data_IF_133662711170
#
_entry.id   IF_133662711170
#
_cell.length_a   1.000
_cell.length_b   1.000
_cell.length_c   1.000
_cell.angle_alpha   90.00
_cell.angle_beta   90.00
_cell.angle_gamma   90.00
#
_symmetry.space_group_name_H-M   'P 1'
#
loop_
_entity.id
_entity.type
_entity.pdbx_description
1 polymer ?
#
# COMPACT_ATOMS: atom_id res chain seq x y z
N UNK A 1 -1.22 29.46 21.43
CA UNK A 1 -2.25 28.86 20.69
C UNK A 1 -2.54 27.64 21.73
N UNK A 2 -1.10 27.08 21.08
CA UNK A 2 -1.48 25.24 22.06
C UNK A 2 -1.89 25.28 23.56
N UNK A 3 -1.43 26.45 24.17
CA UNK A 3 -1.35 26.13 25.52
C UNK A 3 -2.95 26.51 25.84
N UNK A 4 -3.54 27.31 25.21
CA UNK A 4 -5.03 27.79 24.78
C UNK A 4 -5.98 26.47 24.50
N UNK A 5 -5.23 25.60 23.70
CA UNK A 5 -6.28 24.21 23.05
C UNK A 5 -6.03 23.15 23.73
N UNK A 6 -4.65 23.20 24.53
CA UNK A 6 -4.61 22.52 25.75
C UNK A 6 -5.96 22.60 26.64
N UNK A 7 -5.94 23.84 27.40
CA UNK A 7 -6.79 23.66 28.73
C UNK A 7 -8.12 23.92 28.31
N UNK A 8 -8.71 23.90 26.96
CA UNK A 8 -10.33 24.12 26.99
C UNK A 8 -10.45 22.45 25.81
N UNK A 9 -11.16 21.56 26.84
CA UNK A 9 -12.09 20.49 26.09
C UNK A 9 -12.70 20.89 24.49
N UNK A 10 -13.12 21.76 24.48
CA UNK A 10 -14.20 23.15 23.49
C UNK A 10 -13.31 23.67 22.65
N UNK A 11 -12.39 23.34 22.94
CA UNK A 11 -11.38 24.49 21.25
C UNK A 11 -11.78 23.85 20.29
N UNK A 12 -12.39 24.23 19.47
CA UNK A 12 -12.36 23.91 18.03
C UNK A 12 -11.36 24.65 17.25
N UNK A 13 -10.39 23.85 16.80
CA UNK A 13 -9.30 24.60 16.19
C UNK A 13 -8.91 23.40 15.01
N UNK A 14 -9.25 23.89 13.59
CA UNK A 14 -8.87 22.95 12.95
C UNK A 14 -7.23 22.55 12.67
N UNK A 15 -6.82 21.20 12.30
CA UNK A 15 -5.47 20.99 11.68
C UNK A 15 -4.93 22.37 10.83
N UNK A 16 -5.31 22.43 10.06
CA UNK A 16 -4.88 23.62 9.28
C UNK A 16 -4.79 25.12 10.00
N UNK A 17 -5.35 25.45 10.87
CA UNK A 17 -5.23 26.69 11.98
C UNK A 17 -3.86 26.52 12.35
N UNK A 18 -4.09 25.22 13.15
CA UNK A 18 -2.87 24.97 14.07
C UNK A 18 -1.80 24.88 13.60
N UNK A 19 -1.42 24.00 12.31
CA UNK A 19 -0.46 24.07 11.47
C UNK A 19 0.12 25.43 11.11
N UNK A 20 -0.86 25.76 10.50
CA UNK A 20 -0.85 27.78 10.18
C UNK A 20 -0.31 28.61 11.09
N UNK A 21 -0.63 28.54 12.49
CA UNK A 21 -0.36 29.84 13.75
C UNK A 21 0.71 28.95 14.82
N UNK A 22 0.97 27.84 14.58
CA UNK A 22 2.31 27.26 15.73
C UNK A 22 2.63 26.35 14.90
N UNK A 23 3.12 26.54 13.99
CA UNK A 23 4.24 25.53 12.50
C UNK A 23 5.22 25.44 13.38
N UNK A 24 6.33 26.63 14.12
CA UNK A 24 7.18 26.20 14.88
C UNK A 24 7.35 25.35 15.85
N UNK A 25 6.21 25.67 16.43
CA UNK A 25 6.11 25.39 18.09
C UNK A 25 5.32 23.16 17.92
N UNK A 26 4.88 22.82 17.08
CA UNK A 26 4.69 21.58 16.56
C UNK A 26 5.72 21.06 15.76
N UNK A 27 6.91 21.94 15.25
CA UNK A 27 8.03 21.15 14.89
C UNK A 27 8.74 21.14 15.93
N UNK A 28 8.68 21.60 16.49
CA UNK A 28 9.80 21.73 17.77
C UNK A 28 9.45 20.43 18.73
N UNK A 29 8.27 20.17 19.02
CA UNK A 29 7.34 19.37 19.90
C UNK A 29 7.53 17.58 19.29
N UNK A 30 7.03 17.93 17.96
CA UNK A 30 7.11 16.53 17.21
C UNK A 30 7.22 16.77 15.71
N UNK A 31 8.56 16.65 15.34
CA UNK A 31 9.97 17.12 14.29
C UNK A 31 9.14 16.09 13.29
N UNK A 32 8.52 15.00 13.41
CA UNK A 32 8.64 13.67 12.32
C UNK A 32 6.60 14.26 12.35
N UNK A 33 6.25 13.99 10.68
CA UNK A 33 4.80 14.06 10.81
C UNK A 33 4.72 13.24 9.04
N UNK A 34 3.67 12.27 9.66
CA UNK A 34 3.19 11.13 8.82
C UNK A 34 1.53 11.69 7.99
N UNK A 35 1.86 12.13 7.02
CA UNK A 35 0.96 12.40 6.32
C UNK A 35 0.73 12.00 4.85
N UNK A 36 -0.38 11.94 4.14
CA UNK A 36 -0.71 11.72 2.90
C UNK A 36 -0.41 12.80 1.65
N UNK A 37 -0.11 13.12 0.53
CA UNK A 37 0.57 14.34 -0.43
C UNK A 37 -0.89 14.99 -0.29
N UNK A 38 -2.05 14.75 -0.05
CA UNK A 38 -3.28 15.10 -0.02
C UNK A 38 -3.25 16.04 1.14
N UNK A 39 -3.09 15.07 1.90
CA UNK A 39 -2.96 15.82 3.87
C UNK A 39 -1.92 17.19 4.21
N UNK A 40 -0.81 17.00 2.80
CA UNK A 40 0.51 17.85 3.52
C UNK A 40 -0.04 19.18 1.81
N UNK A 41 -0.97 19.14 0.95
CA UNK A 41 -1.30 20.06 0.21
C UNK A 41 -2.74 20.92 1.52
N UNK A 42 -3.42 19.84 2.22
CA UNK A 42 -4.55 20.46 2.72
C UNK A 42 -4.16 21.41 3.93
N UNK A 43 -3.36 20.93 4.61
CA UNK A 43 -3.00 21.24 6.02
C UNK A 43 -1.98 22.16 6.15
N UNK A 44 -0.70 21.74 5.62
CA UNK A 44 0.63 22.61 5.87
C UNK A 44 0.76 23.55 5.08
N UNK A 45 0.98 24.55 5.47
CA UNK A 45 1.29 25.89 5.05
C UNK A 45 2.37 25.70 4.28
N UNK A 46 2.36 26.84 3.13
CA UNK A 46 3.49 26.49 1.92
C UNK A 46 4.99 26.74 2.08
N UNK A 47 5.15 27.63 3.10
CA UNK A 47 6.02 28.20 4.05
C UNK A 47 6.60 27.37 5.01
N UNK A 48 6.17 26.00 5.52
CA UNK A 48 6.74 25.07 6.20
C UNK A 48 7.40 24.16 5.49
N UNK A 49 8.76 24.23 6.03
CA UNK A 49 10.32 23.15 5.55
C UNK A 49 9.98 22.16 6.16
N UNK A 50 10.89 21.20 5.77
CA UNK A 50 11.53 19.96 6.70
C UNK A 50 13.11 19.75 5.92
N UNK A 51 13.61 19.04 6.92
CA UNK A 51 15.05 19.00 6.72
C UNK A 51 15.09 17.58 5.53
N UNK A 52 14.27 16.65 5.81
CA UNK A 52 14.02 15.06 5.10
C UNK A 52 12.70 14.80 4.70
N UNK A 53 12.17 14.74 3.56
CA UNK A 53 11.16 13.94 3.17
C UNK A 53 11.49 12.63 3.12
N UNK A 54 10.45 11.60 3.65
CA UNK A 54 10.79 10.26 3.07
C UNK A 54 9.38 9.77 2.64
N UNK A 55 9.47 9.32 1.09
CA UNK A 55 8.34 8.53 0.78
C UNK A 55 8.11 7.36 0.70
N UNK A 56 7.20 6.74 1.20
CA UNK A 56 7.01 4.94 1.46
C UNK A 56 6.07 4.73 0.49
N UNK A 57 6.19 3.70 0.06
CA UNK A 57 5.34 2.62 -1.17
C UNK A 57 5.59 3.58 -2.45
N UNK A 58 6.75 3.80 -2.68
CA UNK A 58 6.74 4.84 -3.77
C UNK A 58 6.20 4.67 -5.57
N UNK A 59 6.36 3.41 -5.43
CA UNK A 59 5.89 2.58 -6.51
C UNK A 59 4.27 2.71 -6.83
N UNK A 60 3.96 3.00 -6.12
CA UNK A 60 1.74 3.19 -6.08
C UNK A 60 1.61 4.72 -6.27
N UNK A 61 2.53 5.98 -6.24
CA UNK A 61 2.52 7.20 -6.24
C UNK A 61 2.70 7.71 -7.55
N UNK A 62 1.94 8.72 -8.08
CA UNK A 62 1.87 9.58 -9.26
C UNK A 62 3.46 10.39 -8.64
N UNK A 63 4.06 10.65 -9.80
CA UNK A 63 4.74 12.25 -9.44
C UNK A 63 4.55 13.34 -8.76
N UNK A 64 3.57 13.64 -10.35
CA UNK A 64 2.46 14.90 -9.00
C UNK A 64 2.19 15.25 -7.97
N UNK A 65 1.46 13.78 -7.78
CA UNK A 65 0.91 13.67 -6.39
C UNK A 65 2.66 14.21 -5.03
N UNK A 66 3.97 13.65 -5.32
CA UNK A 66 4.66 13.76 -4.41
C UNK A 66 5.34 15.47 -4.47
N UNK A 67 4.90 16.24 -5.94
CA UNK A 67 5.55 17.64 -5.68
C UNK A 67 5.38 18.34 -4.52
N UNK A 68 4.23 18.49 -4.20
CA UNK A 68 3.93 19.75 -3.54
C UNK A 68 5.02 19.02 -1.81
N UNK A 69 5.03 17.91 -1.56
CA UNK A 69 5.98 17.24 -0.68
C UNK A 69 6.82 17.46 -0.94
N UNK A 70 7.42 17.29 -2.04
CA UNK A 70 8.94 17.60 -2.55
C UNK A 70 9.74 18.63 -2.32
N UNK A 71 8.69 20.20 -2.80
CA UNK A 71 8.73 21.40 -2.83
C UNK A 71 9.06 21.78 -1.39
N UNK A 72 8.68 20.88 -0.27
CA UNK A 72 8.90 21.28 1.24
C UNK A 72 10.31 21.08 1.79
N UNK A 73 11.11 20.29 0.83
CA UNK A 73 12.22 19.61 2.05
C UNK A 73 13.47 19.67 1.18
N UNK A 74 14.70 19.48 1.76
CA UNK A 74 15.67 19.38 1.54
C UNK A 74 16.46 18.59 1.06
N UNK A 75 16.11 17.36 1.46
CA UNK A 75 16.39 16.42 0.97
C UNK A 75 15.14 15.18 0.85
N UNK A 76 15.35 14.13 -0.25
CA UNK A 76 14.33 13.40 -0.18
C UNK A 76 15.32 11.66 -0.06
N UNK A 77 14.18 10.85 0.77
CA UNK A 77 14.59 9.61 0.47
C UNK A 77 13.02 8.75 0.19
N UNK A 78 13.58 8.03 -1.52
CA UNK A 78 12.34 7.49 -1.90
C UNK A 78 12.53 5.59 -1.73
N UNK A 79 11.41 5.24 -1.49
CA UNK A 79 11.27 3.82 -0.93
C UNK A 79 10.33 3.49 -1.49
N UNK A 80 10.20 2.28 -1.98
CA UNK A 80 8.91 1.39 -2.79
C UNK A 80 10.28 0.28 -3.18
N UNK A 81 9.34 -0.40 -4.03
CA UNK A 81 9.38 -1.89 -4.69
C UNK A 81 8.98 -1.92 -6.20
N UNK A 82 9.70 -2.08 -7.38
CA UNK A 82 9.07 -1.87 -8.52
C UNK A 82 8.52 -3.36 -8.88
N UNK A 83 9.31 -4.13 -8.56
CA UNK A 83 8.29 -5.69 -8.84
C UNK A 83 6.46 -5.22 -8.24
N UNK A 84 6.21 -4.48 -7.29
CA UNK A 84 4.81 -4.04 -6.34
C UNK A 84 3.98 -3.30 -7.31
N UNK A 85 2.50 -3.43 -7.53
CA UNK A 85 1.67 -2.83 -8.15
C UNK A 85 2.03 -1.15 -8.39
N UNK A 86 1.77 -1.03 -9.63
CA UNK A 86 2.06 0.55 -10.07
C UNK A 86 0.76 1.45 -9.68
N UNK A 87 1.01 2.77 -10.06
CA UNK A 87 -0.45 3.36 -9.84
C UNK A 87 -1.78 3.17 -9.96
N UNK A 88 -2.63 3.53 -9.36
CA UNK A 88 -3.52 2.56 -10.07
C UNK A 88 -4.81 4.12 -10.42
N UNK A 89 -5.11 4.18 -11.22
CA UNK A 89 -6.09 5.05 -12.12
C UNK A 89 -7.44 5.33 -11.74
N UNK A 90 -7.64 4.64 -10.44
CA UNK A 90 -9.19 3.87 -10.13
C UNK A 90 -10.16 5.86 -9.48
N UNK A 91 -9.53 6.69 -9.68
CA UNK A 91 -9.75 8.26 -9.45
C UNK A 91 -10.17 9.15 -10.52
N UNK A 92 -10.05 8.67 -11.67
CA UNK A 92 -10.11 9.41 -12.65
C UNK A 92 -11.03 9.63 -13.82
N UNK A 93 -11.56 8.39 -13.52
CA UNK A 93 -12.51 7.78 -15.03
C UNK A 93 -14.00 8.86 -15.26
N UNK A 94 -13.63 9.93 -14.79
CA UNK A 94 -15.18 10.91 -14.40
C UNK A 94 -14.94 11.95 -15.45
N UNK A 95 -13.80 12.48 -15.97
CA UNK A 95 -13.74 13.43 -16.75
C UNK A 95 -12.60 13.31 -18.80
N UNK A 96 -11.77 12.46 -18.93
CA UNK A 96 -11.96 12.58 -19.92
C UNK A 96 -11.65 10.88 -20.68
N UNK A 97 -12.77 10.72 -21.02
CA UNK A 97 -12.62 9.84 -22.58
C UNK A 97 -12.13 10.59 -23.67
N UNK A 98 -10.68 10.64 -23.93
CA UNK A 98 -9.96 10.55 -24.58
C UNK A 98 -8.44 10.16 -24.62
N UNK A 99 -8.14 9.58 -24.70
CA UNK A 99 -6.80 9.35 -25.65
C UNK A 99 -5.92 7.57 -25.17
N UNK A 100 -5.90 6.52 -26.29
CA UNK A 100 -5.76 5.62 -26.22
C UNK A 100 -4.08 5.93 -26.53
N UNK A 101 -3.76 6.74 -25.48
CA UNK A 101 -1.81 6.55 -25.36
C UNK A 101 -1.87 6.18 -24.03
N UNK A 102 -1.28 4.70 -23.84
CA UNK A 102 0.10 4.19 -22.99
C UNK A 102 0.89 4.90 -22.41
N UNK A 103 0.42 5.72 -22.20
CA UNK A 103 1.47 6.69 -21.22
C UNK A 103 1.39 6.38 -19.95
N UNK A 104 2.89 4.83 -19.84
CA UNK A 104 2.92 4.28 -18.65
C UNK A 104 3.20 5.44 -17.30
N UNK A 105 2.26 5.12 -16.47
CA UNK A 105 1.77 5.90 -15.41
C UNK A 105 3.01 5.81 -14.56
N UNK A 106 3.92 6.62 -15.00
CA UNK A 106 5.61 6.59 -14.38
C UNK A 106 5.18 6.96 -12.57
N UNK A 107 5.78 5.96 -12.13
CA UNK A 107 5.85 6.14 -10.16
C UNK A 107 6.96 7.29 -9.74
N UNK A 108 6.16 7.82 -8.76
CA UNK A 108 7.89 8.41 -7.90
C UNK A 108 9.07 7.90 -8.37
N UNK A 109 9.08 6.54 -7.72
CA UNK A 109 9.94 5.51 -7.69
C UNK A 109 10.78 5.73 -9.05
N UNK A 110 10.13 5.82 -9.75
CA UNK A 110 10.61 5.32 -11.64
C UNK A 110 11.20 6.50 -11.62
N UNK A 111 10.72 7.43 -11.52
CA UNK A 111 11.42 9.23 -12.18
C UNK A 111 12.53 8.82 -10.81
N UNK A 112 12.52 8.70 -9.47
CA UNK A 112 13.70 8.80 -8.58
C UNK A 112 14.87 7.86 -9.11
N UNK A 113 13.97 6.90 -9.30
CA UNK A 113 15.49 5.63 -10.18
C UNK A 113 16.26 6.65 -11.16
N UNK A 114 15.92 7.19 -12.00
CA UNK A 114 16.40 7.84 -13.23
C UNK A 114 17.04 9.08 -12.88
N UNK A 115 16.57 10.05 -12.41
CA UNK A 115 17.24 11.11 -11.47
C UNK A 115 18.35 10.43 -10.65
N UNK A 116 18.39 9.65 -9.96
CA UNK A 116 19.71 9.45 -8.75
C UNK A 116 20.32 8.79 -9.18
N UNK A 117 20.10 7.29 -10.30
CA UNK A 117 21.49 6.46 -10.95
C UNK A 117 21.29 5.41 -9.73
N UNK A 118 21.21 5.55 -8.46
CA UNK A 118 21.87 4.81 -7.46
C UNK A 118 20.98 4.54 -6.40
N UNK A 119 20.86 3.04 -6.08
CA UNK A 119 19.73 2.91 -5.01
C UNK A 119 20.23 2.04 -4.00
N UNK A 120 19.87 1.48 -3.39
CA UNK A 120 20.39 0.32 -2.21
C UNK A 120 19.09 -0.34 -1.88
N UNK A 121 18.91 -1.72 -2.13
CA UNK A 121 18.11 -2.73 -1.72
C UNK A 121 17.92 -3.03 -0.02
N UNK A 122 17.07 -3.72 0.17
CA UNK A 122 16.63 -3.58 1.77
C UNK A 122 15.91 -5.00 1.25
N UNK A 123 17.35 -6.33 1.70
CA UNK A 123 17.58 -7.74 1.30
C UNK A 123 16.42 -8.61 2.54
N UNK A 124 16.66 -7.77 3.50
CA UNK A 124 16.22 -8.74 5.19
C UNK A 124 14.51 -8.67 5.24
N UNK A 125 13.67 -9.79 5.10
CA UNK A 125 12.59 -9.70 5.21
C UNK A 125 12.26 -10.58 6.33
N UNK A 126 11.32 -9.77 6.80
CA UNK A 126 10.80 -10.46 8.53
C UNK A 126 9.43 -9.87 8.44
N UNK A 127 8.89 -9.82 7.56
CA UNK A 127 7.54 -9.40 8.17
C UNK A 127 6.39 -11.27 7.80
N UNK A 128 6.78 -11.76 7.33
CA UNK A 128 6.21 -13.11 7.04
C UNK A 128 6.91 -13.92 8.46
N UNK A 129 5.50 -14.75 8.92
CA UNK A 129 5.56 -15.08 10.11
C UNK A 129 6.69 -16.57 10.11
N UNK A 130 5.82 -17.75 8.73
CA UNK A 130 6.41 -18.50 7.77
C UNK A 130 7.03 -17.97 6.43
N UNK A 131 8.39 -18.37 7.09
CA UNK A 131 9.55 -18.50 5.22
C UNK A 131 8.79 -19.00 3.97
N UNK A 132 8.11 -19.98 3.70
CA UNK A 132 6.91 -20.34 2.71
C UNK A 132 5.97 -19.36 1.98
N UNK A 133 5.56 -18.31 3.42
CA UNK A 133 5.00 -17.55 2.39
C UNK A 133 5.62 -16.15 1.27
N UNK A 134 7.01 -16.00 1.57
CA UNK A 134 7.42 -15.32 0.69
C UNK A 134 8.42 -15.97 -0.24
N UNK A 135 8.64 -17.32 -0.21
CA UNK A 135 9.38 -18.38 -1.18
C UNK A 135 9.20 -18.15 -2.53
N UNK A 136 8.40 -18.08 -3.12
CA UNK A 136 7.66 -18.11 -4.45
C UNK A 136 7.99 -16.86 -4.93
N UNK A 137 7.53 -15.03 -4.20
CA UNK A 137 8.15 -13.97 -4.64
C UNK A 137 9.19 -13.85 -4.61
N UNK A 138 10.30 -14.71 -3.78
CA UNK A 138 11.71 -14.30 -3.55
C UNK A 138 12.81 -15.00 -4.69
N UNK A 139 12.19 -16.07 -5.47
CA UNK A 139 12.13 -16.51 -6.39
C UNK A 139 12.11 -16.13 -7.76
N UNK A 140 10.70 -15.67 -8.03
CA UNK A 140 10.14 -15.44 -9.39
C UNK A 140 10.77 -13.95 -8.98
N UNK A 141 10.55 -13.13 -8.52
CA UNK A 141 10.63 -11.29 -8.69
C UNK A 141 12.25 -10.80 -7.93
N UNK A 142 12.95 -11.57 -7.50
CA UNK A 142 13.58 -11.06 -6.49
C UNK A 142 15.00 -11.74 -6.48
N UNK A 143 14.99 -12.69 -7.34
CA UNK A 143 16.32 -13.48 -7.59
C UNK A 143 16.88 -14.17 -6.30
N UNK A 144 16.11 -14.57 -5.90
CA UNK A 144 16.44 -15.23 -3.98
C UNK A 144 17.54 -14.38 -3.41
N UNK A 145 17.48 -13.12 -3.38
CA UNK A 145 18.59 -12.10 -2.95
C UNK A 145 17.94 -11.78 -1.16
N UNK A 146 16.25 -12.20 -1.15
CA UNK A 146 15.81 -12.04 0.13
C UNK A 146 16.30 -12.83 1.29
N UNK A 147 16.70 -12.26 2.45
CA UNK A 147 17.14 -13.26 3.32
C UNK A 147 16.01 -12.90 4.08
N UNK A 148 15.87 -14.77 4.40
CA UNK A 148 14.47 -15.18 5.43
C UNK A 148 14.71 -15.75 6.38
N UNK A 149 14.50 -14.54 7.56
CA UNK A 149 15.19 -15.53 8.99
C UNK A 149 14.14 -17.06 8.80
N UNK A 150 15.01 -18.09 9.50
CA UNK A 150 14.14 -19.35 9.47
C UNK A 150 12.59 -19.26 10.36
N UNK A 151 11.53 -19.72 9.95
CA UNK A 151 10.52 -20.07 10.69
C UNK A 151 10.41 -20.60 11.93
N UNK A 152 9.39 -20.60 13.52
CA UNK A 152 9.92 -21.34 14.30
C UNK A 152 9.33 -22.60 14.09
N UNK A 153 9.75 -23.27 13.75
CA UNK A 153 9.37 -25.20 13.38
C UNK A 153 8.60 -25.43 14.49
N UNK A 154 7.61 -25.75 14.21
CA UNK A 154 6.43 -26.86 14.95
C UNK A 154 5.05 -26.27 14.98
N UNK A 155 4.43 -25.16 14.25
CA UNK A 155 3.07 -24.55 13.84
C UNK A 155 2.69 -25.65 12.54
N UNK A 156 2.20 -26.43 12.30
CA UNK A 156 1.71 -27.07 10.85
C UNK A 156 0.46 -25.89 10.10
N UNK A 157 0.16 -25.28 11.52
CA UNK A 157 -0.92 -24.06 10.29
C UNK A 157 -0.93 -23.03 9.73
N UNK A 158 0.86 -22.87 10.20
CA UNK A 158 1.77 -21.94 9.17
C UNK A 158 2.42 -22.18 7.96
N UNK A 159 2.08 -21.19 6.81
CA UNK A 159 2.50 -21.41 5.62
C UNK A 159 1.94 -21.51 4.30
N UNK A 160 2.12 -22.31 3.62
CA UNK A 160 1.10 -21.89 2.47
C UNK A 160 0.84 -23.50 2.47
N UNK A 161 -0.51 -23.63 1.90
CA UNK A 161 -1.56 -24.89 1.87
C UNK A 161 -1.99 -24.89 0.21
N UNK A 162 -1.52 -25.42 -0.55
CA UNK A 162 -2.30 -25.19 -1.83
C UNK A 162 -3.55 -26.70 -1.68
N UNK A 163 -4.80 -26.19 -1.90
CA UNK A 163 -5.97 -27.03 -2.01
C UNK A 163 -6.54 -26.97 -3.63
N UNK A 164 -6.67 -28.27 -4.01
CA UNK A 164 -7.06 -28.39 -5.72
C UNK A 164 -8.31 -28.56 -5.55
N UNK A 165 -9.20 -27.86 -6.01
CA UNK A 165 -10.68 -27.84 -6.17
C UNK A 165 -11.37 -28.35 -7.52
N UNK A 166 -10.51 -28.71 -8.09
CA UNK A 166 -10.90 -29.49 -9.40
C UNK A 166 -12.03 -28.49 -10.24
N UNK A 167 -12.20 -27.59 -10.09
CA UNK A 167 -13.00 -26.95 -10.54
C UNK A 167 -13.02 -26.43 -11.98
N UNK A 168 -14.15 -26.47 -12.67
CA UNK A 168 -13.96 -25.77 -14.19
C UNK A 168 -14.45 -24.48 -14.23
N UNK A 169 -13.43 -23.56 -15.17
CA UNK A 169 -14.27 -22.35 -15.53
C UNK A 169 -15.27 -22.65 -16.41
N UNK A 170 -16.41 -21.87 -16.16
CA UNK A 170 -17.79 -21.85 -17.30
C UNK A 170 -17.38 -20.37 -18.07
N UNK A 171 -17.14 -20.77 -19.28
CA UNK A 171 -17.23 -19.98 -19.90
C UNK A 171 -18.40 -19.20 -20.15
N UNK A 172 -18.69 -17.82 -20.47
CA UNK A 172 -20.09 -17.42 -20.26
C UNK A 172 -20.76 -16.95 -21.89
N UNK A 173 -20.90 -18.00 -22.51
CA UNK A 173 -21.92 -17.80 -23.71
C UNK A 173 -22.95 -18.98 -23.74
N UNK A 174 -24.10 -17.91 -22.77
CA UNK A 174 -25.38 -18.53 -22.18
C UNK A 174 -26.12 -18.48 -21.17
N UNK A 175 -25.26 -17.50 -20.57
CA UNK A 175 -26.24 -16.93 -19.39
C UNK A 175 -25.79 -15.58 -19.31
N UNK A 176 -27.33 -15.12 -18.85
CA UNK A 176 -27.71 -13.76 -18.93
C UNK A 176 -26.41 -12.90 -18.47
N UNK A 177 -26.40 -12.03 -19.39
CA UNK A 177 -25.23 -10.73 -19.45
C UNK A 177 -24.45 -9.91 -18.43
N UNK A 178 -24.60 -10.67 -17.11
CA UNK A 178 -24.37 -10.23 -16.07
C UNK A 178 -23.69 -10.79 -14.94
N UNK A 179 -23.57 -12.58 -15.49
CA UNK A 179 -23.05 -13.39 -14.95
C UNK A 179 -21.64 -13.54 -15.22
N UNK A 180 -20.40 -13.03 -14.96
CA UNK A 180 -18.67 -13.34 -15.29
C UNK A 180 -18.91 -14.95 -14.31
N UNK A 181 -18.27 -15.32 -15.72
CA UNK A 181 -17.40 -16.55 -14.89
C UNK A 181 -17.80 -17.44 -14.03
N UNK A 182 -18.76 -18.08 -13.21
CA UNK A 182 -18.02 -18.83 -12.07
C UNK A 182 -17.54 -19.84 -11.80
N UNK A 183 -17.11 -19.97 -11.50
CA UNK A 183 -16.56 -21.51 -11.06
C UNK A 183 -17.59 -21.64 -9.33
N UNK A 184 -18.39 -22.36 -9.75
CA UNK A 184 -19.03 -22.91 -8.29
C UNK A 184 -18.52 -24.14 -7.64
N UNK A 185 -17.68 -24.87 -8.08
CA UNK A 185 -17.18 -25.76 -7.36
C UNK A 185 -15.75 -25.22 -6.69
N UNK A 186 -14.90 -24.59 -7.05
CA UNK A 186 -14.44 -23.67 -6.33
C UNK A 186 -14.75 -22.91 -5.22
N UNK A 187 -16.11 -22.00 -5.47
CA UNK A 187 -16.48 -21.26 -5.05
C UNK A 187 -17.46 -21.99 -3.32
N UNK A 188 -17.53 -23.49 -3.55
CA UNK A 188 -18.32 -24.24 -3.00
C UNK A 188 -17.34 -24.52 -2.34
N UNK A 189 -15.87 -24.83 -2.49
CA UNK A 189 -14.67 -25.40 -1.39
C UNK A 189 -14.70 -24.50 -0.51
N UNK A 190 -14.26 -23.27 -1.47
CA UNK A 190 -13.74 -22.22 -0.81
C UNK A 190 -14.32 -21.59 0.88
N UNK A 191 -15.82 -21.70 0.35
CA UNK A 191 -16.80 -21.72 1.60
C UNK A 191 -16.67 -22.57 2.92
N UNK A 192 -16.46 -24.02 2.07
CA UNK A 192 -16.28 -25.02 3.33
C UNK A 192 -14.88 -24.77 3.86
N UNK A 193 -13.85 -24.15 3.41
CA UNK A 193 -12.96 -23.99 3.62
C UNK A 193 -12.63 -23.03 4.75
N UNK A 194 -13.79 -21.78 4.81
CA UNK A 194 -14.35 -20.50 5.76
C UNK A 194 -14.55 -21.05 6.87
N UNK A 195 -15.46 -22.07 6.87
CA UNK A 195 -16.26 -22.79 7.80
C UNK A 195 -15.37 -23.45 8.69
N UNK A 196 -14.21 -24.20 7.86
CA UNK A 196 -13.59 -24.71 8.81
C UNK A 196 -12.26 -23.73 9.63
N UNK A 197 -11.90 -23.43 9.26
CA UNK A 197 -11.24 -21.90 9.73
C UNK A 197 -11.87 -21.62 11.15
N UNK A 198 -13.22 -20.86 11.03
CA UNK A 198 -13.98 -20.11 11.54
C UNK A 198 -14.11 -21.42 12.85
N UNK A 199 -14.28 -22.18 12.52
CA UNK A 199 -14.40 -23.48 13.44
C UNK A 199 -13.77 -23.60 14.46
N UNK A 200 -11.99 -23.53 13.85
CA UNK A 200 -10.94 -24.33 14.55
C UNK A 200 -10.31 -22.67 15.41
N UNK A 201 -10.49 -21.49 14.79
CA UNK A 201 -10.21 -20.68 15.21
C UNK A 201 -10.66 -19.31 14.79
N UNK A 202 -11.47 -19.37 16.13
CA UNK A 202 -12.60 -18.29 16.03
C UNK A 202 -12.40 -16.63 16.36
N UNK A 203 -11.09 -16.75 16.95
CA UNK A 203 -10.11 -15.36 17.19
C UNK A 203 -9.65 -15.11 15.87
N UNK A 204 -9.69 -16.00 15.00
CA UNK A 204 -8.56 -15.82 13.29
C UNK A 204 -8.87 -14.88 13.01
N UNK A 205 -8.06 -13.36 12.63
CA UNK A 205 -8.48 -12.95 11.24
C UNK A 205 -8.52 -13.36 9.84
N UNK A 206 -9.48 -13.40 9.42
CA UNK A 206 -9.62 -14.26 7.69
C UNK A 206 -9.84 -13.30 6.76
N UNK A 207 -8.94 -13.31 5.78
CA UNK A 207 -9.04 -12.30 4.60
C UNK A 207 -9.07 -13.37 3.29
N UNK A 208 -10.30 -13.28 2.14
CA UNK A 208 -10.44 -13.55 1.22
C UNK A 208 -10.13 -12.68 0.06
N UNK A 209 -8.82 -13.06 -1.31
CA UNK A 209 -8.50 -12.57 -1.79
C UNK A 209 -9.06 -13.23 -3.33
N UNK A 210 -9.25 -12.33 -4.10
CA UNK A 210 -10.25 -12.92 -5.77
C UNK A 210 -9.57 -12.70 -6.84
N UNK A 211 -9.12 -13.44 -7.88
CA UNK A 211 -8.83 -13.15 -9.32
C UNK A 211 -9.30 -12.33 -9.89
N UNK A 212 -10.71 -12.15 -9.80
CA UNK A 212 -11.44 -11.40 -10.40
C UNK A 212 -12.97 -11.54 -9.65
N UNK A 213 -13.51 -10.46 -10.24
CA UNK A 213 -15.22 -9.81 -9.61
C UNK A 213 -15.62 -9.87 -10.68
#
# INVERSE_FOLDING_TARGET
LLKHVSSKPTARVTVRELCTRAADALQCYSPCFLMTPSSVADYLPKDLTFDLLIIDEASQMLTEEAIGSILRCKQIVVVGDQKQMPPTKYMQSTLHEVAEDEEKNESILDKAALAFGQFSRLNYHYRSADETLIHFSNHEFYDNDLLTPPSHGGDENLGLRFVDAAGIYQSGKGINSNSRNPNPIEADKLVELIIEEIEQRPDFSLGIAVMNL
#
